data_IF_352393817535
#
_entry.id   IF_352393817535
#
_cell.length_a   1.000
_cell.length_b   1.000
_cell.length_c   1.000
_cell.angle_alpha   90.00
_cell.angle_beta   90.00
_cell.angle_gamma   90.00
#
_symmetry.space_group_name_H-M   'P 1'
#
loop_
_entity.id
_entity.type
_entity.pdbx_description
1 polymer ?
#
# COMPACT_ATOMS: atom_id res chain seq x y z
N UNK A 1 11.80 -16.88 10.33
CA UNK A 1 11.24 -17.39 9.19
C UNK A 1 10.10 -16.30 9.93
N UNK A 2 10.25 -15.37 9.55
CA UNK A 2 8.76 -14.20 9.24
C UNK A 2 7.96 -15.21 8.67
N UNK A 3 6.63 -15.32 8.92
CA UNK A 3 5.57 -15.88 8.22
C UNK A 3 5.05 -15.05 7.15
N UNK A 4 5.17 -15.23 6.09
CA UNK A 4 4.51 -14.15 5.32
C UNK A 4 2.69 -14.07 5.26
N UNK A 5 2.43 -12.62 6.13
CA UNK A 5 1.13 -12.56 6.38
C UNK A 5 0.44 -12.58 4.92
N UNK A 6 0.00 -13.51 5.11
CA UNK A 6 -1.00 -13.41 3.89
C UNK A 6 -2.55 -12.12 4.25
N UNK A 7 -2.58 -11.28 3.77
CA UNK A 7 -3.87 -10.12 3.52
C UNK A 7 -4.91 -11.05 2.54
N UNK A 8 -6.21 -10.93 3.11
CA UNK A 8 -7.19 -10.81 1.94
C UNK A 8 -7.02 -9.74 0.77
N UNK A 9 -8.17 -10.17 -0.26
CA UNK A 9 -7.77 -8.91 -1.09
C UNK A 9 -8.66 -7.62 -0.37
N UNK A 10 -9.28 -7.47 0.49
CA UNK A 10 -10.31 -6.48 1.34
C UNK A 10 -8.94 -5.87 2.16
N UNK A 11 -7.85 -6.37 3.03
CA UNK A 11 -7.58 -6.05 4.05
C UNK A 11 -6.06 -5.87 2.76
N UNK A 12 -5.70 -6.12 1.96
CA UNK A 12 -4.53 -5.27 1.31
C UNK A 12 -5.01 -4.22 0.52
N UNK A 13 -6.09 -4.11 -0.15
CA UNK A 13 -6.70 -2.75 -0.80
C UNK A 13 -6.42 -1.68 0.54
N UNK A 14 -7.49 -1.85 1.41
CA UNK A 14 -7.08 -1.03 2.97
C UNK A 14 -5.74 -0.31 3.51
N UNK A 15 -5.07 -1.46 3.14
CA UNK A 15 -3.60 -1.07 3.40
C UNK A 15 -2.94 -0.04 2.68
N UNK A 16 -3.50 -0.48 1.23
CA UNK A 16 -2.69 0.74 0.24
C UNK A 16 -3.57 1.68 0.27
N UNK A 17 -4.50 2.08 0.55
CA UNK A 17 -5.37 3.22 0.47
C UNK A 17 -4.45 3.87 1.62
N UNK A 18 -4.48 2.80 2.78
CA UNK A 18 -3.84 3.71 4.11
C UNK A 18 -2.44 4.52 3.97
N UNK A 19 -1.25 3.47 3.39
CA UNK A 19 -0.45 3.69 2.77
C UNK A 19 -0.10 5.50 2.05
N UNK A 20 -1.28 4.98 0.80
CA UNK A 20 -1.47 6.01 -0.18
C UNK A 20 -1.59 7.52 0.60
N UNK A 21 -2.48 7.78 1.65
CA UNK A 21 -3.38 8.71 2.18
C UNK A 21 -1.91 9.47 3.53
N UNK A 22 -1.40 8.27 4.01
CA UNK A 22 -0.19 8.62 4.88
C UNK A 22 0.75 9.17 4.73
N UNK A 23 1.26 9.01 3.06
CA UNK A 23 2.43 9.29 3.14
C UNK A 23 2.82 9.91 1.37
N UNK A 24 1.84 10.14 1.30
CA UNK A 24 1.28 10.90 -0.89
C UNK A 24 0.44 11.51 -0.53
N UNK A 25 -0.56 11.57 0.58
CA UNK A 25 -1.97 12.27 0.70
C UNK A 25 -2.99 12.17 -0.73
N UNK A 26 -2.80 10.77 -1.05
CA UNK A 26 -4.08 10.52 -2.23
C UNK A 26 -5.00 9.61 -1.54
N UNK A 27 -6.11 9.55 -2.13
CA UNK A 27 -7.22 9.01 -1.63
C UNK A 27 -7.12 7.81 -2.63
N UNK A 28 -7.36 6.05 -2.89
CA UNK A 28 -7.33 5.72 -3.44
C UNK A 28 -7.98 5.81 -4.16
N UNK A 29 -9.45 6.35 -4.35
CA UNK A 29 -10.46 7.02 -5.29
C UNK A 29 -9.78 7.45 -6.40
N UNK A 30 -8.48 7.97 -6.17
CA UNK A 30 -7.79 8.99 -6.82
C UNK A 30 -6.96 7.98 -7.95
N UNK A 31 -6.50 7.11 -7.73
CA UNK A 31 -5.63 5.76 -8.39
C UNK A 31 -6.66 5.04 -9.18
N UNK A 32 -5.85 4.02 -9.52
CA UNK A 32 -6.00 2.81 -10.42
C UNK A 32 -6.62 1.38 -9.60
N UNK A 33 -6.08 1.60 -8.06
CA UNK A 33 -6.00 0.62 -7.13
C UNK A 33 -7.97 0.67 -6.68
N UNK A 34 -8.48 1.64 -6.53
CA UNK A 34 -10.33 1.82 -6.49
C UNK A 34 -10.86 0.21 -7.69
N UNK A 35 -9.93 0.24 -8.91
CA UNK A 35 -10.83 -0.88 -9.39
C UNK A 35 -10.47 -2.16 -8.82
N UNK A 36 -11.32 -3.12 -8.40
CA UNK A 36 -10.69 -4.34 -7.70
C UNK A 36 -10.19 -5.08 -9.28
N UNK A 37 -10.52 -5.33 -10.38
CA UNK A 37 -9.25 -5.94 -11.34
C UNK A 37 -7.74 -5.23 -11.27
N UNK A 38 -8.08 -4.09 -11.18
CA UNK A 38 -6.33 -3.45 -11.15
C UNK A 38 -5.93 -4.09 -9.89
N UNK A 39 -6.33 -4.00 -8.72
CA UNK A 39 -5.72 -4.39 -7.29
C UNK A 39 -5.28 -6.10 -7.08
N UNK A 40 -6.74 -6.74 -7.87
CA UNK A 40 -6.46 -8.05 -7.96
C UNK A 40 -5.43 -8.80 -8.88
N UNK A 41 -5.03 -8.54 -9.17
CA UNK A 41 -3.84 -8.38 -10.28
C UNK A 41 -2.57 -8.33 -9.47
N UNK A 42 -2.61 -7.64 -8.46
CA UNK A 42 -1.03 -7.80 -7.47
C UNK A 42 -1.39 -7.98 -6.50
N UNK A 43 -2.69 -8.46 -5.93
CA UNK A 43 -2.76 -9.52 -4.83
C UNK A 43 -2.75 -10.81 -5.49
N UNK A 44 -3.01 -11.16 -6.44
CA UNK A 44 -2.66 -12.63 -7.43
C UNK A 44 -0.97 -13.13 -7.31
N UNK A 45 -0.35 -11.62 -7.69
CA UNK A 45 1.09 -12.07 -7.70
C UNK A 45 1.56 -11.71 -6.71
N UNK A 46 0.52 -12.01 -5.34
CA UNK A 46 1.66 -11.57 -3.88
C UNK A 46 2.16 -10.40 -3.95
N UNK A 47 2.19 -9.55 -4.08
CA UNK A 47 3.00 -7.86 -4.33
C UNK A 47 2.42 -7.73 -3.32
N UNK A 48 3.27 -7.43 -2.18
CA UNK A 48 2.96 -6.57 -0.77
C UNK A 48 2.18 -4.72 -1.13
N UNK A 49 1.31 -4.56 0.09
CA UNK A 49 0.88 -3.48 -0.27
C UNK A 49 1.87 -2.32 -0.73
N UNK A 50 2.60 -2.08 0.34
CA UNK A 50 3.84 -0.98 0.06
C UNK A 50 4.68 -1.21 -1.20
N UNK A 51 4.74 -2.41 -1.85
CA UNK A 51 5.48 -2.31 -3.07
C UNK A 51 4.56 -1.96 -4.72
N UNK A 52 3.44 -1.96 -4.31
CA UNK A 52 2.60 -1.90 -5.21
C UNK A 52 2.62 -0.11 -5.08
N UNK A 53 2.55 0.26 -4.31
CA UNK A 53 2.50 2.05 -3.96
C UNK A 53 3.57 2.44 -4.14
N UNK A 54 4.69 1.91 -3.52
CA UNK A 54 6.07 2.01 -4.61
C UNK A 54 5.94 2.32 -6.39
N UNK A 55 5.82 0.97 -7.00
CA UNK A 55 5.62 0.88 -8.26
C UNK A 55 4.60 2.47 -8.67
N UNK A 56 3.27 2.24 -8.41
CA UNK A 56 2.60 3.54 -8.65
C UNK A 56 3.21 5.01 -8.20
N UNK A 57 4.18 5.28 -6.71
CA UNK A 57 4.67 6.35 -7.15
C UNK A 57 5.80 6.63 -7.76
N UNK A 58 6.48 5.46 -8.46
CA UNK A 58 7.88 5.71 -9.82
C UNK A 58 7.06 6.15 -10.94
N UNK A 59 6.13 5.47 -10.80
CA UNK A 59 5.22 5.94 -12.25
C UNK A 59 4.61 7.20 -12.61
N UNK A 60 4.68 7.52 -10.98
CA UNK A 60 3.61 8.89 -11.61
C UNK A 60 4.39 10.17 -11.00
N UNK A 61 5.80 9.48 -10.46
CA UNK A 61 7.21 10.55 -10.18
C UNK A 61 6.37 11.72 -8.88
N UNK A 62 5.82 10.45 -7.62
CA UNK A 62 5.01 10.63 -6.21
C UNK A 62 6.10 11.40 -5.62
N UNK A 63 6.60 12.47 -4.55
CA UNK A 63 7.61 12.91 -3.62
C UNK A 63 6.47 11.97 -2.37
N UNK A 64 7.23 11.95 -1.36
CA UNK A 64 6.33 11.57 -0.12
C UNK A 64 6.52 12.68 0.62
N UNK A 65 5.57 12.87 1.71
CA UNK A 65 5.05 13.88 2.32
C UNK A 65 5.66 13.94 3.50
N UNK A 66 6.49 12.79 3.90
CA UNK A 66 7.52 12.90 5.46
C UNK A 66 8.86 13.31 4.81
N UNK A 67 9.33 13.72 3.84
CA UNK A 67 10.55 14.05 3.63
C UNK A 67 11.41 13.30 3.22
N UNK A 68 11.21 11.77 3.01
CA UNK A 68 11.87 10.60 3.62
C UNK A 68 12.26 10.57 1.50
N UNK A 69 13.47 10.14 1.38
CA UNK A 69 13.68 10.21 -0.18
C UNK A 69 13.75 8.60 -0.83
N UNK A 70 13.45 7.85 0.62
CA UNK A 70 13.71 6.21 0.34
C UNK A 70 12.15 6.05 -0.12
N UNK A 71 11.98 4.76 -1.04
CA UNK A 71 10.70 4.34 -1.42
C UNK A 71 10.27 3.77 -0.12
N UNK A 72 8.91 3.30 0.10
CA UNK A 72 8.27 2.51 1.30
C UNK A 72 9.07 1.45 1.78
N UNK A 73 9.08 0.79 2.83
CA UNK A 73 9.23 -0.85 3.10
C UNK A 73 8.57 -1.40 4.10
N UNK A 74 8.39 -2.60 4.61
CA UNK A 74 7.58 -3.27 5.20
C UNK A 74 7.66 -2.33 6.79
N UNK A 75 8.25 -1.24 7.04
CA UNK A 75 8.12 -1.01 8.37
C UNK A 75 6.92 0.18 8.48
N UNK A 76 7.15 0.83 7.11
CA UNK A 76 6.11 1.70 6.89
C UNK A 76 4.71 0.92 6.58
N UNK A 77 4.27 -0.53 5.71
CA UNK A 77 2.87 -0.96 5.42
C UNK A 77 2.74 -1.43 7.74
N UNK A 78 3.67 -1.86 8.25
CA UNK A 78 3.62 -2.22 9.79
C UNK A 78 3.28 -1.48 10.49
N UNK A 79 3.79 0.21 10.53
CA UNK A 79 3.27 0.69 10.83
C UNK A 79 1.98 1.18 10.68
N UNK A 80 1.64 1.12 9.80
CA UNK A 80 -0.47 1.83 9.04
C UNK A 80 -1.15 0.51 9.64
N UNK A 81 -0.49 -0.91 9.87
CA UNK A 81 -1.03 -2.38 9.83
C UNK A 81 -1.98 -1.85 11.22
N UNK A 82 -0.73 -1.76 12.26
CA UNK A 82 -1.40 -1.87 13.74
C UNK A 82 -2.66 -1.16 14.16
N UNK A 83 -3.18 -0.35 13.21
CA UNK A 83 -4.66 0.39 13.48
C UNK A 83 -5.55 -0.75 12.95
N UNK A 84 -5.41 -1.83 12.39
CA UNK A 84 -6.01 -2.89 11.98
C UNK A 84 -6.50 -3.62 12.65
N UNK A 85 -5.73 -4.05 13.69
CA UNK A 85 -6.04 -5.17 14.84
C UNK A 85 -7.00 -4.37 16.55
N UNK A 86 -7.11 -2.92 15.92
CA UNK A 86 -7.98 -2.43 17.35
C UNK A 86 -9.28 -2.48 16.51
N UNK A 87 -9.75 -3.28 16.53
CA UNK A 87 -11.27 -3.25 16.05
C UNK A 87 -11.46 -4.99 16.52
#
# INVERSE_FOLDING_TARGET
MTGDIVYSLLQWQELVNKLFIKYYGIDINDTAFCEANYMKRYWTDCVRPYQAVNEWAYKYDLHRLDSVDTPLSEVNELSVNQYMELK
#
